data_IF_576918891481
#
_entry.id   IF_576918891481
#
_cell.length_a   1.000
_cell.length_b   1.000
_cell.length_c   1.000
_cell.angle_alpha   90.00
_cell.angle_beta   90.00
_cell.angle_gamma   90.00
#
_symmetry.space_group_name_H-M   'P 1'
#
loop_
_entity.id
_entity.type
_entity.pdbx_description
1 polymer ?
#
# COMPACT_ATOMS: atom_id res chain seq x y z
N UNK A 1 -8.56 0.85 -9.83
CA UNK A 1 -7.51 2.24 -9.44
C UNK A 1 -6.12 1.94 -9.63
N UNK A 2 -5.13 3.01 -10.22
CA UNK A 2 -3.85 2.41 -10.22
C UNK A 2 -3.03 3.31 -8.52
N UNK A 3 -1.93 2.24 -8.19
CA UNK A 3 -1.21 2.37 -7.10
C UNK A 3 -0.09 2.33 -7.32
N UNK A 4 0.67 3.37 -6.64
CA UNK A 4 2.41 3.37 -6.91
C UNK A 4 2.90 3.24 -5.67
N UNK A 5 3.82 2.55 -5.09
CA UNK A 5 4.29 2.25 -4.11
C UNK A 5 5.78 2.94 -4.30
N UNK A 6 7.02 3.21 -3.07
CA UNK A 6 8.16 3.48 -3.55
C UNK A 6 8.83 2.79 -2.01
N UNK A 7 9.83 2.27 -2.39
CA UNK A 7 10.71 1.75 -1.07
C UNK A 7 11.87 3.24 -1.18
N UNK A 8 11.53 3.46 0.09
CA UNK A 8 12.47 4.45 0.98
C UNK A 8 14.06 3.87 1.48
N UNK A 9 13.78 2.88 1.41
CA UNK A 9 15.19 1.47 1.99
C UNK A 9 15.06 1.30 3.33
N UNK A 10 15.99 0.96 4.03
CA UNK A 10 16.33 0.47 5.05
C UNK A 10 15.74 -1.25 5.58
N UNK A 11 14.96 -1.52 5.18
CA UNK A 11 14.66 -2.98 5.12
C UNK A 11 13.30 -3.23 3.87
N UNK A 12 13.78 -4.45 3.24
CA UNK A 12 12.61 -4.83 2.30
C UNK A 12 11.44 -5.23 3.11
N UNK A 13 10.15 -5.36 2.95
CA UNK A 13 9.00 -5.89 3.37
C UNK A 13 8.00 -6.07 2.59
N UNK A 14 7.17 -6.96 3.10
CA UNK A 14 5.65 -6.90 1.88
C UNK A 14 4.94 -5.75 2.65
N UNK A 15 4.29 -5.50 1.48
CA UNK A 15 3.11 -3.71 1.68
C UNK A 15 2.04 -4.46 1.50
N UNK A 16 1.59 -4.24 2.87
CA UNK A 16 -0.02 -4.39 2.94
C UNK A 16 -1.24 -3.04 2.79
N UNK A 17 -1.77 -2.91 1.72
CA UNK A 17 -2.84 -2.12 1.54
C UNK A 17 -3.97 -2.35 1.65
N UNK A 18 -4.76 -1.41 2.77
CA UNK A 18 -5.92 -1.33 2.88
C UNK A 18 -6.69 -0.26 2.32
N UNK A 19 -7.96 -0.34 1.23
CA UNK A 19 -8.18 0.61 0.93
C UNK A 19 -9.94 0.47 1.41
N UNK A 20 -10.46 1.29 1.66
CA UNK A 20 -11.55 1.96 2.17
C UNK A 20 -12.51 2.63 0.96
N UNK A 21 -13.38 1.72 0.63
CA UNK A 21 -14.21 2.58 -0.83
C UNK A 21 -15.33 3.87 -0.07
N UNK A 22 -15.99 4.16 -1.17
CA UNK A 22 -17.21 5.17 -1.27
C UNK A 22 -18.14 4.66 -0.95
N UNK A 23 -18.13 3.60 -0.78
CA UNK A 23 -19.19 2.33 -0.96
C UNK A 23 -19.36 2.05 0.45
N UNK A 24 -18.02 2.28 1.47
CA UNK A 24 -18.24 1.42 2.63
C UNK A 24 -17.54 0.54 2.37
N UNK A 25 -16.90 -0.27 1.64
CA UNK A 25 -16.44 -1.51 1.37
C UNK A 25 -15.04 -1.51 1.61
N UNK A 26 -14.25 -2.06 2.46
CA UNK A 26 -12.64 -2.54 2.52
C UNK A 26 -11.99 -3.34 1.66
N UNK A 27 -11.38 -3.32 1.10
CA UNK A 27 -10.25 -4.21 0.16
C UNK A 27 -8.71 -4.19 0.45
N UNK A 28 -8.13 -5.54 0.67
CA UNK A 28 -7.01 -5.71 1.58
C UNK A 28 -6.29 -6.46 0.27
N UNK A 29 -4.74 -5.64 -0.29
CA UNK A 29 -3.95 -6.36 -1.03
C UNK A 29 -2.95 -6.12 -0.70
N UNK A 30 -1.78 -7.30 -0.55
CA UNK A 30 -0.48 -7.47 -0.28
C UNK A 30 0.30 -7.11 -1.76
N UNK A 31 1.75 -6.52 -1.66
CA UNK A 31 2.47 -6.63 -2.54
C UNK A 31 3.72 -7.18 -2.13
N UNK A 32 4.05 -8.98 -2.66
CA UNK A 32 4.98 -9.59 -2.40
C UNK A 32 6.22 -8.44 -2.05
N UNK A 33 7.45 -9.25 -1.08
CA UNK A 33 8.90 -8.37 -0.58
C UNK A 33 9.36 -8.40 -2.44
N UNK A 34 9.69 -9.81 -3.12
CA UNK A 34 10.15 -10.24 -4.71
C UNK A 34 10.85 -8.90 -4.82
N UNK A 35 10.11 -8.13 -5.41
CA UNK A 35 10.20 -6.56 -5.80
C UNK A 35 11.82 -6.58 -5.88
N UNK A 36 11.13 -5.80 -4.54
CA UNK A 36 12.59 -4.97 -3.47
C UNK A 36 13.96 -5.95 -2.90
N UNK A 37 13.76 -7.03 -2.78
CA UNK A 37 14.71 -8.07 -3.12
C UNK A 37 15.55 -8.32 -4.60
N UNK A 38 14.57 -7.82 -5.75
CA UNK A 38 14.89 -8.04 -7.14
C UNK A 38 15.31 -6.33 -7.26
N UNK A 39 15.63 -5.74 -6.15
CA UNK A 39 16.22 -4.15 -6.40
C UNK A 39 15.86 -3.21 -7.02
N UNK A 40 14.01 -3.56 -7.30
CA UNK A 40 13.02 -2.37 -8.02
C UNK A 40 13.06 -1.22 -6.18
N UNK A 41 12.72 -0.22 -6.48
CA UNK A 41 12.29 0.94 -6.00
C UNK A 41 10.92 1.60 -6.33
N UNK A 42 10.45 1.09 -6.63
CA UNK A 42 9.23 1.42 -7.06
C UNK A 42 8.26 0.02 -7.82
N UNK A 43 7.29 0.01 -7.56
CA UNK A 43 6.33 -0.89 -8.13
C UNK A 43 4.75 -0.10 -8.41
N UNK A 44 4.25 -0.57 -9.51
CA UNK A 44 2.89 -0.31 -10.01
C UNK A 44 1.76 -1.63 -9.85
N UNK A 45 0.63 -1.12 -9.33
CA UNK A 45 -0.68 -2.00 -9.22
C UNK A 45 -1.95 -1.60 -9.28
N UNK A 46 -2.60 -2.80 -10.38
CA UNK A 46 -3.81 -2.25 -10.48
C UNK A 46 -4.45 -2.62 -9.82
N UNK A 47 -5.39 -1.88 -9.21
CA UNK A 47 -6.76 -3.15 -8.21
C UNK A 47 -7.97 -2.86 -8.71
N UNK A 48 -8.55 -3.59 -8.80
CA UNK A 48 -9.76 -3.58 -9.04
C UNK A 48 -10.74 -3.54 -7.83
N UNK A 49 -11.41 -2.41 -7.95
CA UNK A 49 -12.40 -2.29 -7.22
C UNK A 49 -13.78 -1.46 -7.53
N UNK A 50 -14.98 -2.14 -6.96
CA UNK A 50 -16.50 -2.15 -7.35
C UNK A 50 -16.86 -0.51 -6.94
N UNK A 51 -15.98 -0.04 -6.57
CA UNK A 51 -16.48 1.96 -5.93
C UNK A 51 -14.82 2.58 -6.27
N UNK A 52 -15.15 3.76 -6.07
CA UNK A 52 -13.94 4.75 -5.55
C UNK A 52 -13.13 4.44 -4.26
N UNK A 53 -11.58 4.25 -4.56
CA UNK A 53 -11.02 4.58 -3.03
C UNK A 53 -11.49 6.24 -2.85
N UNK A 54 -11.90 6.00 -1.27
CA UNK A 54 -11.40 7.49 -0.31
C UNK A 54 -10.59 7.29 0.57
N UNK A 55 -9.96 6.32 0.93
CA UNK A 55 -8.68 6.06 1.86
C UNK A 55 -8.15 4.98 1.31
N UNK A 56 -6.45 5.31 1.19
CA UNK A 56 -5.68 4.29 0.93
C UNK A 56 -4.63 3.96 1.99
N UNK A 57 -4.54 2.72 2.75
CA UNK A 57 -3.72 3.22 3.91
C UNK A 57 -2.33 2.06 4.12
N UNK A 58 -1.20 2.12 3.96
CA UNK A 58 -0.05 1.08 4.12
C UNK A 58 -0.14 0.62 5.67
N UNK A 59 -0.19 -0.40 5.76
CA UNK A 59 0.28 -1.32 6.96
C UNK A 59 -1.16 -0.46 7.71
N UNK A 60 -2.02 -0.78 7.79
CA UNK A 60 -3.69 -0.23 8.92
C UNK A 60 -3.22 -0.75 9.90
N UNK A 61 -2.73 -2.15 10.06
CA UNK A 61 -2.50 -3.14 11.19
C UNK A 61 -1.33 -2.91 12.26
N UNK A 62 -0.54 -1.73 11.66
CA UNK A 62 0.90 -1.71 12.72
C UNK A 62 1.86 -2.63 12.49
N UNK A 63 1.65 -3.22 11.91
CA UNK A 63 2.60 -4.29 12.10
C UNK A 63 4.01 -4.69 11.44
N UNK A 64 4.55 -3.48 10.54
CA UNK A 64 5.83 -3.44 10.59
C UNK A 64 6.32 -2.31 10.92
N UNK A 65 7.49 -2.29 11.31
CA UNK A 65 8.08 -0.97 11.91
C UNK A 65 8.71 0.00 10.90
N UNK A 66 7.97 1.06 11.44
CA UNK A 66 8.47 2.15 10.59
C UNK A 66 8.60 3.78 10.60
N UNK A 67 9.38 4.26 10.13
CA UNK A 67 10.17 5.22 10.89
C UNK A 67 9.04 6.76 10.22
N UNK A 68 8.64 6.89 9.24
CA UNK A 68 7.58 8.10 9.67
C UNK A 68 6.20 7.10 8.95
N UNK A 69 5.32 7.21 9.66
CA UNK A 69 3.55 6.85 9.05
C UNK A 69 2.61 7.72 8.75
N UNK A 70 3.46 9.17 8.63
CA UNK A 70 2.79 10.49 8.18
C UNK A 70 2.15 10.25 6.77
N UNK A 71 3.23 9.85 6.03
CA UNK A 71 3.47 9.41 3.82
C UNK A 71 2.86 8.14 4.44
N UNK A 72 2.13 6.81 5.20
CA UNK A 72 1.40 5.32 4.83
C UNK A 72 -0.06 5.97 4.40
N UNK A 73 -0.27 7.40 4.62
CA UNK A 73 -2.21 7.62 4.60
C UNK A 73 -2.38 8.37 3.29
N UNK A 74 -3.43 8.44 2.52
CA UNK A 74 -3.79 9.01 1.46
C UNK A 74 -5.24 9.08 1.34
N UNK A 75 -5.77 10.59 1.73
CA UNK A 75 -7.41 10.32 1.25
C UNK A 75 -8.05 11.04 0.46
N UNK A 76 -8.84 11.07 -0.24
CA UNK A 76 -9.37 11.68 -1.43
C UNK A 76 -11.07 12.35 -1.01
#
# INVERSE_FOLDING_TARGET
MRVTVADEGNAAMPVDLTLTLANGDTVRRRIPVDPWLDGQRTVERTIQTDAPAERVEIDAQEYYPDTDRNDNLWTR
#
